data_IF_092922431649
#
_entry.id   IF_092922431649
#
_cell.length_a   1.000
_cell.length_b   1.000
_cell.length_c   1.000
_cell.angle_alpha   90.00
_cell.angle_beta   90.00
_cell.angle_gamma   90.00
#
_symmetry.space_group_name_H-M   'P 1'
#
loop_
_entity.id
_entity.type
_entity.pdbx_description
1 polymer ?
#
# COMPACT_ATOMS: atom_id res chain seq x y z
N UNK A 1 19.04 -58.49 4.11
CA UNK A 1 19.04 -59.17 2.63
C UNK A 1 17.33 -59.62 2.53
N UNK A 2 16.47 -59.00 2.32
CA UNK A 2 15.23 -59.54 1.83
C UNK A 2 14.45 -59.07 0.35
N UNK A 3 14.86 -59.72 -0.14
CA UNK A 3 13.78 -59.74 -1.78
C UNK A 3 12.32 -59.81 -1.46
N UNK A 4 11.66 -58.82 -2.15
CA UNK A 4 10.28 -58.87 -2.36
C UNK A 4 9.91 -59.01 -4.23
N UNK A 5 9.66 -59.91 -4.65
CA UNK A 5 8.89 -60.36 -5.87
C UNK A 5 7.92 -59.47 -5.87
N UNK A 6 8.27 -58.91 -7.19
CA UNK A 6 7.28 -58.17 -8.38
C UNK A 6 6.56 -59.44 -9.15
N UNK A 7 5.14 -59.50 -9.50
CA UNK A 7 4.04 -59.96 -10.13
C UNK A 7 2.86 -59.10 -10.63
N UNK A 8 2.63 -59.05 -11.64
CA UNK A 8 1.18 -58.61 -12.06
C UNK A 8 0.85 -57.41 -13.13
N UNK A 9 1.26 -57.59 -14.27
CA UNK A 9 0.68 -56.88 -15.33
C UNK A 9 -0.60 -57.02 -15.64
N UNK A 10 -1.43 -56.54 -15.19
CA UNK A 10 -3.02 -56.36 -15.40
C UNK A 10 -3.58 -55.81 -16.44
N UNK A 11 -3.78 -55.52 -17.76
CA UNK A 11 -4.01 -54.70 -19.11
C UNK A 11 -5.63 -54.42 -18.58
N UNK A 12 -5.45 -52.79 -18.18
CA UNK A 12 -7.40 -52.89 -18.03
C UNK A 12 -7.22 -51.51 -19.61
N UNK A 13 -8.37 -51.88 -20.36
CA UNK A 13 -8.44 -51.11 -21.09
C UNK A 13 -9.61 -50.59 -20.58
N UNK A 14 -9.38 -49.31 -20.46
CA UNK A 14 -10.17 -48.17 -20.17
C UNK A 14 -11.10 -47.53 -21.87
N UNK A 15 -12.48 -47.43 -22.09
CA UNK A 15 -13.30 -46.96 -22.56
C UNK A 15 -13.28 -45.56 -22.81
N UNK A 16 -12.18 -44.44 -23.78
CA UNK A 16 -12.73 -43.24 -23.21
C UNK A 16 -13.99 -42.53 -23.84
N UNK A 17 -14.55 -41.99 -22.94
CA UNK A 17 -16.32 -41.35 -23.27
C UNK A 17 -15.61 -39.84 -23.27
N UNK A 18 -16.00 -39.41 -24.51
CA UNK A 18 -15.47 -37.78 -24.21
C UNK A 18 -16.95 -36.96 -24.43
N UNK A 19 -17.17 -37.15 -23.24
CA UNK A 19 -18.43 -36.04 -23.09
C UNK A 19 -18.13 -34.36 -23.15
N UNK A 20 -18.27 -33.85 -24.27
CA UNK A 20 -18.28 -32.38 -24.28
C UNK A 20 -18.94 -31.41 -23.57
N UNK A 21 -18.78 -30.97 -22.77
CA UNK A 21 -19.00 -29.98 -21.79
C UNK A 21 -18.47 -28.48 -22.26
N UNK A 22 -19.60 -28.31 -22.79
CA UNK A 22 -19.40 -27.04 -23.35
C UNK A 22 -19.76 -26.12 -21.99
N UNK A 23 -18.71 -25.49 -20.94
CA UNK A 23 -19.02 -24.84 -19.98
C UNK A 23 -18.97 -23.14 -20.55
N UNK A 24 -20.04 -22.52 -20.68
CA UNK A 24 -20.52 -21.00 -20.77
C UNK A 24 -19.49 -20.31 -19.77
N UNK A 25 -18.35 -19.84 -19.86
CA UNK A 25 -17.70 -18.92 -19.16
C UNK A 25 -18.98 -18.01 -18.69
N UNK A 26 -19.44 -18.22 -16.87
CA UNK A 26 -20.39 -16.93 -16.77
C UNK A 26 -19.66 -15.46 -16.17
N UNK A 27 -19.52 -14.96 -16.85
CA UNK A 27 -19.46 -13.43 -16.19
C UNK A 27 -19.46 -13.35 -14.68
N UNK A 28 -18.48 -13.67 -13.76
CA UNK A 28 -18.81 -13.49 -12.26
C UNK A 28 -18.34 -12.30 -12.28
N UNK A 29 -18.97 -11.71 -11.50
CA UNK A 29 -19.39 -10.22 -11.58
C UNK A 29 -18.68 -10.27 -9.86
N UNK A 30 -17.97 -9.39 -9.85
CA UNK A 30 -17.07 -9.42 -8.19
C UNK A 30 -18.10 -9.06 -7.30
N UNK A 31 -18.18 -9.81 -6.57
CA UNK A 31 -19.55 -9.69 -5.19
C UNK A 31 -19.75 -9.13 -4.28
N UNK A 32 -20.34 -7.95 -3.98
CA UNK A 32 -19.69 -6.71 -3.36
C UNK A 32 -20.36 -6.85 -2.12
N UNK A 33 -20.73 -8.06 -1.71
CA UNK A 33 -21.45 -8.77 -0.62
C UNK A 33 -20.58 -9.20 0.14
N UNK A 34 -20.52 -8.47 1.57
CA UNK A 34 -19.57 -9.44 2.41
C UNK A 34 -20.43 -10.09 2.77
N UNK A 35 -19.94 -11.77 3.01
CA UNK A 35 -20.43 -12.84 3.93
C UNK A 35 -19.79 -12.39 4.80
N UNK A 36 -20.47 -12.83 6.69
CA UNK A 36 -19.94 -12.90 7.73
C UNK A 36 -18.60 -13.46 7.53
N UNK A 37 -17.39 -12.97 7.49
CA UNK A 37 -16.09 -13.34 7.65
C UNK A 37 -16.15 -13.52 9.42
N UNK A 38 -15.85 -14.68 9.92
CA UNK A 38 -15.53 -14.88 11.30
C UNK A 38 -13.88 -14.88 10.87
N UNK A 39 -13.36 -13.75 11.30
CA UNK A 39 -11.99 -13.93 11.35
C UNK A 39 -11.18 -15.39 12.28
N UNK A 40 -10.30 -15.77 12.19
CA UNK A 40 -9.78 -17.01 12.24
C UNK A 40 -9.51 -15.96 13.87
N UNK A 41 -9.61 -16.99 15.31
CA UNK A 41 -8.74 -16.31 16.22
C UNK A 41 -7.70 -16.40 16.23
N UNK A 42 -6.67 -16.71 14.93
CA UNK A 42 -5.82 -16.79 15.17
C UNK A 42 -4.67 -15.74 13.49
N UNK A 43 -3.66 -14.81 14.02
CA UNK A 43 -2.82 -14.00 13.33
C UNK A 43 -1.31 -14.80 12.95
N UNK A 44 -1.15 -14.07 11.72
CA UNK A 44 -0.22 -13.90 11.10
C UNK A 44 1.34 -12.88 11.98
N UNK A 45 2.62 -13.55 11.46
CA UNK A 45 3.49 -12.54 11.84
C UNK A 45 4.73 -13.37 10.74
N UNK A 46 4.67 -12.96 10.04
CA UNK A 46 5.62 -13.86 8.17
C UNK A 46 5.19 -14.86 8.02
N UNK A 47 4.29 -14.95 8.53
CA UNK A 47 3.78 -16.21 8.19
C UNK A 47 3.97 -17.36 9.24
N UNK A 48 4.26 -17.19 10.37
CA UNK A 48 3.78 -17.61 11.46
C UNK A 48 2.87 -17.31 12.12
N UNK A 49 2.34 -18.68 12.61
CA UNK A 49 0.76 -18.53 12.88
C UNK A 49 0.97 -17.95 14.75
N UNK A 50 0.33 -17.20 15.19
CA UNK A 50 -0.39 -16.56 16.62
C UNK A 50 -1.37 -16.65 17.41
N UNK A 51 -1.58 -17.87 18.14
CA UNK A 51 -3.09 -17.88 18.48
C UNK A 51 -3.47 -16.81 19.14
N UNK A 52 -4.50 -16.12 18.83
CA UNK A 52 -5.65 -15.07 19.89
C UNK A 52 -5.17 -15.46 21.35
N UNK A 53 -5.68 -16.63 21.73
CA UNK A 53 -4.84 -16.67 22.92
C UNK A 53 -3.65 -16.03 23.33
N UNK A 54 -3.05 -16.32 22.74
CA UNK A 54 -1.62 -15.67 23.35
C UNK A 54 -1.20 -14.37 23.47
N UNK A 55 -1.99 -13.55 22.62
CA UNK A 55 -1.98 -11.90 22.54
C UNK A 55 -3.08 -11.31 23.80
N UNK A 56 -4.22 -12.46 24.68
CA UNK A 56 -5.14 -12.07 25.59
C UNK A 56 -3.93 -12.43 26.48
N UNK A 57 -3.91 -13.62 27.00
CA UNK A 57 -3.19 -13.97 27.95
C UNK A 57 -2.25 -13.39 28.62
N UNK A 58 -1.03 -13.35 27.56
CA UNK A 58 0.32 -12.73 27.13
C UNK A 58 1.20 -13.33 28.28
N UNK A 59 1.55 -14.49 28.22
CA UNK A 59 2.05 -15.15 28.84
C UNK A 59 3.63 -14.63 29.35
N UNK A 60 3.91 -14.24 30.45
CA UNK A 60 5.46 -13.48 30.39
C UNK A 60 6.26 -14.70 30.23
N UNK A 61 7.67 -14.17 29.60
CA UNK A 61 8.41 -15.26 29.21
C UNK A 61 9.50 -16.08 30.59
N UNK A 62 9.20 -15.34 31.35
CA UNK A 62 9.49 -15.69 32.92
C UNK A 62 8.77 -16.80 33.74
N UNK A 63 7.58 -16.97 32.87
CA UNK A 63 6.30 -18.05 33.20
C UNK A 63 6.53 -18.91 32.13
N UNK A 64 7.23 -18.82 31.40
CA UNK A 64 7.21 -20.32 29.87
C UNK A 64 8.01 -21.58 30.92
N UNK A 65 7.68 -23.09 30.48
CA UNK A 65 7.64 -23.95 30.98
C UNK A 65 8.95 -24.31 30.77
N UNK A 66 9.85 -25.55 31.20
CA UNK A 66 11.14 -25.96 31.70
C UNK A 66 11.62 -26.04 30.20
N UNK A 67 10.85 -26.80 29.32
CA UNK A 67 11.52 -27.08 27.75
C UNK A 67 11.22 -26.17 27.31
N UNK A 68 10.53 -25.19 26.88
CA UNK A 68 10.30 -24.13 26.69
C UNK A 68 11.62 -23.13 26.57
N UNK A 69 11.93 -23.11 28.24
CA UNK A 69 13.38 -22.32 28.40
C UNK A 69 14.30 -22.96 27.96
N UNK A 70 14.24 -24.33 28.32
CA UNK A 70 15.60 -25.16 27.86
C UNK A 70 15.68 -24.73 25.85
N UNK A 71 14.59 -25.04 25.30
CA UNK A 71 14.95 -24.43 24.11
C UNK A 71 15.52 -23.49 23.71
N UNK A 72 15.05 -22.33 24.19
CA UNK A 72 15.77 -21.03 24.27
C UNK A 72 17.30 -20.56 24.36
N UNK A 73 17.51 -21.85 25.60
CA UNK A 73 18.87 -21.90 26.17
C UNK A 73 19.60 -22.18 25.27
N UNK A 74 19.53 -23.66 25.06
CA UNK A 74 20.32 -24.22 24.04
C UNK A 74 20.21 -24.14 22.58
N UNK A 75 19.52 -23.36 21.92
CA UNK A 75 19.30 -22.74 20.63
C UNK A 75 20.69 -22.48 20.01
N UNK A 76 21.21 -22.56 18.86
CA UNK A 76 21.93 -22.25 18.05
C UNK A 76 21.93 -21.45 17.14
N UNK A 77 22.27 -20.80 16.46
CA UNK A 77 22.23 -20.54 14.79
C UNK A 77 23.19 -21.43 14.02
N UNK A 78 23.07 -21.33 12.67
CA UNK A 78 23.64 -22.31 11.89
C UNK A 78 24.89 -22.61 12.36
N UNK A 79 25.71 -21.21 12.43
CA UNK A 79 26.92 -20.70 12.65
C UNK A 79 27.46 -21.16 14.21
N UNK A 80 26.81 -21.83 14.79
CA UNK A 80 26.77 -22.61 16.40
C UNK A 80 26.93 -21.13 17.62
N UNK A 81 26.75 -19.82 16.67
CA UNK A 81 26.48 -18.63 17.90
C UNK A 81 25.20 -19.02 19.09
N UNK A 82 25.56 -18.55 20.07
CA UNK A 82 24.14 -18.86 20.60
C UNK A 82 22.93 -18.04 20.52
N UNK A 83 21.43 -18.32 20.34
CA UNK A 83 20.64 -17.26 19.64
C UNK A 83 20.47 -16.65 20.97
N UNK A 84 20.56 -17.22 22.07
CA UNK A 84 20.29 -16.02 23.89
C UNK A 84 19.02 -15.79 23.44
N UNK A 85 18.72 -16.01 25.02
CA UNK A 85 17.30 -15.09 25.19
C UNK A 85 16.68 -14.21 25.29
N UNK A 86 16.26 -13.94 24.50
CA UNK A 86 15.46 -12.30 24.33
C UNK A 86 15.50 -11.60 25.58
N UNK A 87 16.41 -10.90 25.77
CA UNK A 87 16.83 -9.45 26.91
C UNK A 87 15.51 -8.37 26.71
N UNK A 88 15.15 -8.07 28.11
CA UNK A 88 13.87 -7.05 28.13
C UNK A 88 12.89 -7.16 28.28
N UNK A 89 12.18 -5.76 28.24
CA UNK A 89 10.83 -6.14 28.92
C UNK A 89 9.61 -6.07 28.32
N UNK A 90 8.67 -6.73 28.69
CA UNK A 90 7.23 -7.34 28.01
C UNK A 90 7.26 -8.35 26.79
N UNK A 91 8.73 -9.78 26.65
CA UNK A 91 8.92 -10.44 25.91
C UNK A 91 7.70 -11.54 26.67
N UNK A 92 6.57 -12.03 25.86
CA UNK A 92 5.74 -12.84 26.09
C UNK A 92 5.64 -14.06 25.15
N UNK A 93 5.33 -15.36 25.44
CA UNK A 93 5.18 -16.64 24.99
C UNK A 93 4.31 -16.73 24.05
N UNK A 94 4.51 -16.72 22.64
CA UNK A 94 3.14 -16.79 21.74
C UNK A 94 3.33 -18.20 21.32
N UNK A 95 4.15 -18.81 21.29
CA UNK A 95 3.74 -20.88 20.81
C UNK A 95 5.13 -21.30 21.71
N UNK A 96 4.50 -22.29 22.23
CA UNK A 96 5.62 -23.48 22.84
C UNK A 96 4.97 -24.62 23.20
N UNK A 97 5.93 -25.74 21.85
CA UNK A 97 5.46 -27.00 21.59
C UNK A 97 6.81 -27.80 21.99
N UNK A 98 6.68 -29.11 21.45
CA UNK A 98 7.74 -30.02 21.86
C UNK A 98 9.14 -29.74 20.66
N UNK A 99 9.28 -28.93 19.25
CA UNK A 99 9.76 -28.71 18.27
C UNK A 99 9.80 -27.46 17.95
N UNK A 100 8.90 -26.97 18.63
CA UNK A 100 8.93 -25.12 17.92
C UNK A 100 8.54 -24.05 19.02
N UNK A 101 9.22 -23.08 19.53
CA UNK A 101 9.20 -22.10 20.51
C UNK A 101 9.61 -20.85 20.06
N UNK A 102 8.26 -20.04 19.96
CA UNK A 102 8.13 -18.83 19.47
C UNK A 102 8.16 -18.16 20.76
N UNK A 103 8.57 -16.67 21.07
CA UNK A 103 8.42 -15.29 22.14
C UNK A 103 8.06 -14.41 21.26
N UNK A 104 7.26 -13.15 21.77
CA UNK A 104 6.88 -12.54 21.12
C UNK A 104 7.02 -11.12 21.81
N UNK A 105 7.05 -9.92 21.34
CA UNK A 105 6.91 -8.19 22.53
C UNK A 105 6.33 -7.33 21.46
N UNK A 106 5.16 -6.60 21.95
CA UNK A 106 5.18 -5.10 21.24
C UNK A 106 6.60 -4.14 20.68
N UNK A 107 6.32 -3.76 20.14
CA UNK A 107 7.11 -2.87 19.53
C UNK A 107 7.03 -1.24 19.72
N UNK A 108 7.21 -0.59 20.89
CA UNK A 108 7.02 0.85 21.44
C UNK A 108 6.69 1.98 20.23
N UNK A 109 7.62 1.93 19.24
CA UNK A 109 7.46 3.16 18.22
C UNK A 109 7.43 2.16 16.97
N UNK A 110 6.26 2.44 16.43
CA UNK A 110 6.21 1.74 14.99
C UNK A 110 6.48 2.62 14.32
N UNK A 111 7.91 2.65 14.02
CA UNK A 111 8.36 3.63 12.81
C UNK A 111 7.63 2.85 11.34
N UNK A 112 7.02 4.57 10.54
CA UNK A 112 6.47 4.14 9.33
C UNK A 112 7.78 3.47 8.67
N UNK A 113 7.52 2.50 7.86
CA UNK A 113 8.80 2.15 7.17
C UNK A 113 9.15 2.89 6.04
N UNK A 114 10.20 2.86 5.45
CA UNK A 114 11.38 3.44 4.80
C UNK A 114 10.52 2.94 2.84
N UNK A 115 9.53 1.61 3.22
CA UNK A 115 9.69 0.98 1.86
C UNK A 115 8.07 1.00 1.88
N UNK A 116 7.25 0.52 0.61
CA UNK A 116 5.90 -0.22 0.93
C UNK A 116 5.90 -1.58 1.69
N UNK A 117 5.55 -1.31 2.76
CA UNK A 117 5.31 -2.54 3.85
C UNK A 117 4.24 -2.24 4.84
N UNK A 118 3.55 -2.64 5.24
CA UNK A 118 3.06 -2.80 6.65
C UNK A 118 4.36 -2.51 7.82
N UNK A 119 3.74 -1.40 8.50
CA UNK A 119 4.58 -0.96 9.62
C UNK A 119 4.52 -2.06 10.75
N UNK A 120 5.71 -2.69 11.16
CA UNK A 120 6.29 -3.85 12.05
C UNK A 120 5.61 -3.30 13.77
N UNK A 121 4.70 -3.78 14.17
CA UNK A 121 4.09 -4.04 15.90
C UNK A 121 4.43 -4.73 16.62
N UNK A 122 5.19 -5.75 15.92
CA UNK A 122 5.50 -7.09 16.82
C UNK A 122 6.88 -7.51 16.63
N UNK A 123 8.08 -8.36 17.62
CA UNK A 123 9.28 -8.04 17.23
C UNK A 123 9.19 -9.97 17.58
N UNK A 124 9.58 -10.44 16.78
CA UNK A 124 9.56 -12.29 17.40
C UNK A 124 10.85 -12.98 17.10
N UNK A 125 11.26 -13.96 18.00
CA UNK A 125 11.96 -14.96 18.12
C UNK A 125 11.34 -16.32 17.97
N UNK A 126 12.12 -16.99 17.25
CA UNK A 126 11.27 -18.71 16.82
C UNK A 126 12.69 -19.35 16.72
N UNK A 127 12.59 -20.46 18.05
CA UNK A 127 13.63 -21.99 17.31
C UNK A 127 12.73 -23.10 17.46
N UNK A 128 13.33 -23.53 16.65
CA UNK A 128 13.17 -25.05 16.39
C UNK A 128 14.12 -26.62 16.46
N UNK A 129 12.98 -27.33 16.89
CA UNK A 129 14.31 -28.31 17.28
C UNK A 129 14.16 -29.18 15.94
N UNK A 130 15.58 -29.54 15.45
CA UNK A 130 15.83 -29.92 14.21
C UNK A 130 16.37 -31.57 14.62
N UNK A 131 15.77 -32.29 13.90
CA UNK A 131 16.05 -33.95 14.12
C UNK A 131 17.02 -34.22 13.21
N UNK A 132 16.74 -34.01 12.11
CA UNK A 132 17.29 -34.83 10.84
C UNK A 132 17.37 -33.46 9.64
N UNK A 133 18.92 -32.71 9.80
CA UNK A 133 19.21 -31.62 8.51
C UNK A 133 20.74 -32.52 7.80
N UNK A 134 20.85 -32.31 6.50
CA UNK A 134 22.45 -32.65 6.02
C UNK A 134 23.29 -32.33 6.68
N UNK A 135 23.16 -31.20 7.45
CA UNK A 135 24.65 -30.15 7.50
C UNK A 135 24.28 -29.73 9.47
N UNK A 136 23.49 -30.95 10.10
CA UNK A 136 23.11 -29.64 11.55
C UNK A 136 22.85 -30.84 12.33
N UNK A 137 23.95 -31.27 13.10
CA UNK A 137 23.48 -32.30 14.67
C UNK A 137 21.48 -32.19 14.90
N UNK A 138 21.41 -33.02 15.76
CA UNK A 138 19.98 -32.78 16.59
C UNK A 138 20.09 -31.93 17.42
N UNK A 139 19.14 -31.03 17.62
CA UNK A 139 19.11 -29.80 18.32
C UNK A 139 18.19 -28.39 18.18
N UNK A 140 18.14 -27.57 18.82
CA UNK A 140 17.52 -26.61 19.18
C UNK A 140 18.12 -25.60 18.20
N UNK A 141 17.36 -24.96 17.33
CA UNK A 141 18.34 -23.93 16.04
C UNK A 141 17.15 -22.36 16.17
N UNK A 142 17.83 -22.04 16.22
CA UNK A 142 17.19 -20.33 15.72
C UNK A 142 16.90 -20.41 14.24
N UNK A 143 15.25 -20.15 14.20
CA UNK A 143 14.55 -20.18 12.92
C UNK A 143 14.54 -18.91 12.35
N UNK A 144 14.28 -17.87 13.26
CA UNK A 144 14.14 -16.27 13.05
C UNK A 144 14.04 -15.65 14.14
N UNK A 145 14.51 -14.43 13.50
CA UNK A 145 14.19 -13.19 14.76
C UNK A 145 13.92 -12.04 13.79
N UNK A 146 12.62 -11.65 13.91
CA UNK A 146 12.39 -10.55 13.01
C UNK A 146 11.23 -9.49 13.06
N UNK A 147 10.93 -9.06 12.75
CA UNK A 147 10.10 -7.72 13.05
C UNK A 147 8.72 -7.90 12.23
N UNK A 148 7.73 -7.79 12.48
CA UNK A 148 6.42 -8.29 11.66
C UNK A 148 5.03 -7.20 12.18
N UNK A 149 4.39 -7.11 11.02
CA UNK A 149 3.10 -6.40 11.56
C UNK A 149 1.93 -7.47 12.02
N UNK A 150 1.41 -8.13 12.80
CA UNK A 150 0.74 -9.01 13.02
C UNK A 150 -0.58 -9.15 12.47
N UNK A 151 -0.93 -9.82 11.29
CA UNK A 151 -2.11 -9.82 10.28
C UNK A 151 -2.94 -11.17 10.68
N UNK A 152 -4.44 -10.91 10.10
CA UNK A 152 -5.76 -11.71 10.69
C UNK A 152 -4.72 -13.16 9.50
N UNK A 153 -5.42 -13.93 10.33
CA UNK A 153 -5.21 -15.30 9.01
C UNK A 153 -6.27 -15.06 8.33
N UNK A 154 -5.86 -14.94 7.10
CA UNK A 154 -7.26 -15.27 6.48
C UNK A 154 -7.25 -16.44 5.23
N UNK A 155 -6.35 -17.44 5.53
CA UNK A 155 -6.37 -18.96 4.97
C UNK A 155 -5.24 -18.37 3.54
N UNK A 156 -6.34 -18.63 2.44
CA UNK A 156 -5.81 -18.45 1.22
C UNK A 156 -5.74 -17.19 0.85
N UNK A 157 -5.84 -16.41 1.37
CA UNK A 157 -5.73 -14.74 1.00
C UNK A 157 -4.39 -14.22 1.71
N UNK A 158 -3.92 -13.50 1.11
CA UNK A 158 -3.24 -12.73 2.22
C UNK A 158 -3.20 -11.08 2.28
N UNK A 159 -2.89 -10.81 3.01
CA UNK A 159 -3.36 -9.53 3.75
C UNK A 159 -2.61 -8.37 2.87
N UNK A 160 -2.95 -7.12 1.99
CA UNK A 160 -2.66 -6.36 1.31
C UNK A 160 -2.40 -4.94 2.03
N UNK A 161 -1.43 -4.12 1.71
CA UNK A 161 -1.42 -2.71 2.07
C UNK A 161 -2.56 -2.20 1.61
N UNK A 162 -3.19 -1.34 2.46
CA UNK A 162 -4.10 -0.32 1.91
C UNK A 162 -4.24 1.27 1.97
N UNK A 163 -4.20 2.15 1.25
CA UNK A 163 -3.94 3.10 1.44
C UNK A 163 -5.33 4.32 0.64
N UNK A 164 -5.87 5.14 0.82
CA UNK A 164 -6.28 5.98 0.05
C UNK A 164 -6.20 6.63 -1.09
N UNK A 165 -6.81 6.53 -2.41
CA UNK A 165 -5.93 6.88 -3.68
C UNK A 165 -5.98 8.64 -3.39
N UNK A 166 -7.19 9.23 -2.29
CA UNK A 166 -7.03 10.66 -2.26
C UNK A 166 -7.87 10.80 -1.04
N UNK A 167 -7.33 11.61 -0.20
CA UNK A 167 -8.51 12.25 0.81
C UNK A 167 -9.99 11.40 0.84
N UNK A 168 -10.78 10.95 1.47
CA UNK A 168 -12.36 10.50 1.21
C UNK A 168 -12.95 11.15 1.74
N UNK A 169 -14.11 11.36 1.10
CA UNK A 169 -15.38 12.51 0.58
C UNK A 169 -16.34 12.07 2.12
N UNK A 170 -16.21 12.85 2.61
CA UNK A 170 -17.51 12.65 3.69
C UNK A 170 -18.57 12.43 3.58
N UNK A 171 -19.20 13.12 2.46
CA UNK A 171 -20.68 12.96 2.28
C UNK A 171 -20.68 11.87 0.89
N UNK A 172 -19.52 11.23 0.61
CA UNK A 172 -19.84 9.79 -0.20
C UNK A 172 -19.70 9.13 0.28
N UNK A 173 -20.27 7.59 -0.52
CA UNK A 173 -20.78 6.25 0.25
C UNK A 173 -19.46 5.19 -0.32
N UNK A 174 -18.29 5.90 -1.17
CA UNK A 174 -17.37 5.11 -1.97
C UNK A 174 -16.47 5.37 -1.14
N UNK A 175 -15.26 4.43 -0.97
CA UNK A 175 -14.17 4.56 -0.12
C UNK A 175 -12.95 3.92 -1.59
N UNK A 176 -12.27 5.46 -2.44
CA UNK A 176 -11.32 5.07 -3.02
C UNK A 176 -9.94 4.65 -2.54
N UNK A 177 -9.30 3.26 -2.58
CA UNK A 177 -8.69 2.53 -2.10
C UNK A 177 -7.36 2.57 -3.44
N UNK A 178 -6.03 2.40 -2.89
CA UNK A 178 -5.22 1.88 -3.65
C UNK A 178 -4.60 0.92 -2.97
N UNK A 179 -4.83 -0.71 -3.27
CA UNK A 179 -4.01 -2.19 -2.50
C UNK A 179 -2.89 -2.37 -2.88
N UNK A 180 -1.91 -2.56 -2.71
CA UNK A 180 -0.54 -3.23 -2.72
C UNK A 180 -0.52 -4.50 -2.23
N UNK A 181 -0.28 -5.95 -2.73
CA UNK A 181 -0.14 -6.94 -2.51
C UNK A 181 1.47 -6.71 -1.96
N UNK A 182 1.65 -7.73 -0.96
CA UNK A 182 2.92 -8.11 -0.35
C UNK A 182 3.70 -9.10 -1.07
N UNK A 183 2.73 -10.30 -1.90
CA UNK A 183 3.83 -11.40 -2.27
C UNK A 183 3.79 -11.07 -4.03
N UNK A 184 5.26 -11.52 -4.31
CA UNK A 184 5.45 -11.23 -5.94
C UNK A 184 4.47 -11.84 -6.69
N UNK A 185 4.53 -10.73 -7.51
CA UNK A 185 3.46 -10.96 -8.42
C UNK A 185 3.62 -10.71 -10.12
N UNK A 186 5.20 -10.97 -10.48
CA UNK A 186 5.95 -10.70 -11.60
C UNK A 186 5.56 -9.26 -12.44
N UNK A 187 5.07 -8.15 -11.34
CA UNK A 187 4.77 -6.94 -11.54
C UNK A 187 3.46 -6.65 -12.73
N UNK A 188 2.62 -7.43 -12.26
CA UNK A 188 1.32 -7.33 -13.01
C UNK A 188 0.39 -6.24 -11.27
N UNK A 189 -0.63 -6.09 -11.39
CA UNK A 189 -1.78 -5.32 -10.68
C UNK A 189 -2.30 -6.88 -10.16
N UNK A 190 -3.26 -6.16 -8.83
CA UNK A 190 -4.14 -7.42 -7.93
C UNK A 190 -5.77 -7.22 -8.50
N UNK A 191 -6.11 -6.61 -9.80
CA UNK A 191 -6.77 -7.00 -10.46
C UNK A 191 -8.12 -7.99 -10.66
N UNK A 192 -9.19 -7.93 -9.98
CA UNK A 192 -9.94 -8.64 -10.31
C UNK A 192 -9.83 -10.29 -9.35
N UNK A 193 -8.17 -9.29 -7.75
CA UNK A 193 -8.27 -10.69 -7.12
C UNK A 193 -8.28 -10.14 -6.01
N UNK A 194 -8.81 -8.68 -5.60
CA UNK A 194 -8.89 -8.15 -4.62
C UNK A 194 -10.20 -8.69 -3.88
N UNK A 195 -10.59 -8.75 -3.04
CA UNK A 195 -12.00 -9.24 -1.75
C UNK A 195 -11.89 -8.61 -0.53
N UNK A 196 -13.38 -8.11 -0.47
CA UNK A 196 -13.58 -7.83 0.68
C UNK A 196 -14.18 -8.57 1.60
N UNK A 197 -13.31 -8.72 2.39
CA UNK A 197 -13.30 -10.06 3.35
C UNK A 197 -14.70 -9.45 5.03
N UNK A 198 -14.29 -8.34 5.05
CA UNK A 198 -15.61 -7.89 6.28
C UNK A 198 -15.24 -6.77 5.75
N UNK A 199 -16.42 -6.04 6.76
CA UNK A 199 -16.95 -4.73 6.74
C UNK A 199 -17.66 -4.09 7.59
N UNK A 200 -16.77 -3.74 8.23
CA UNK A 200 -18.35 -3.46 9.82
C UNK A 200 -18.51 -2.05 9.77
N UNK A 201 -19.51 -1.40 9.86
CA UNK A 201 -19.78 0.14 9.66
C UNK A 201 -20.75 0.45 11.02
N UNK A 202 -19.81 1.23 11.88
CA UNK A 202 -20.83 1.52 13.51
C UNK A 202 -20.67 3.38 13.11
N UNK A 203 -21.37 3.83 14.38
CA UNK A 203 -21.50 5.48 13.67
C UNK A 203 -20.18 5.98 13.98
N UNK A 204 -19.23 5.53 14.56
CA UNK A 204 -18.17 6.50 14.76
C UNK A 204 -16.68 5.70 13.78
N UNK A 205 -17.00 4.23 13.33
CA UNK A 205 -15.65 3.87 12.62
C UNK A 205 -16.06 2.81 11.49
N UNK A 206 -15.52 2.89 10.60
CA UNK A 206 -15.55 1.26 9.28
C UNK A 206 -14.53 0.79 9.33
N UNK A 207 -14.54 -0.46 10.11
CA UNK A 207 -13.26 -2.03 9.72
C UNK A 207 -13.67 -2.59 8.56
N UNK A 208 -12.48 -2.21 7.93
CA UNK A 208 -12.40 -2.91 6.83
C UNK A 208 -11.13 -3.89 6.36
N UNK A 209 -11.46 -4.98 6.44
CA UNK A 209 -10.71 -5.87 6.34
C UNK A 209 -10.77 -6.69 4.54
N UNK A 210 -9.58 -6.49 3.80
CA UNK A 210 -9.49 -6.64 2.39
C UNK A 210 -8.14 -8.21 2.25
N UNK A 211 -8.31 -9.00 1.41
CA UNK A 211 -7.60 -9.81 1.21
C UNK A 211 -7.53 -9.86 -0.33
N UNK A 212 -6.12 -10.22 -0.80
CA UNK A 212 -5.59 -10.66 -2.32
C UNK A 212 -5.82 -12.16 -2.40
N UNK A 213 -6.18 -12.58 -3.53
CA UNK A 213 -5.81 -14.17 -4.07
C UNK A 213 -4.20 -13.96 -4.34
N UNK A 214 -3.76 -14.83 -4.24
CA UNK A 214 -1.78 -14.74 -4.75
C UNK A 214 -2.65 -15.40 -6.17
N UNK A 215 -0.98 -15.01 -6.84
CA UNK A 215 -0.97 -15.36 -8.26
C UNK A 215 -0.32 -17.08 -8.12
N UNK A 216 -0.62 -18.00 -8.78
CA UNK A 216 -0.33 -19.22 -8.84
C UNK A 216 0.87 -19.39 -9.45
N UNK A 217 1.71 -20.04 -9.25
CA UNK A 217 3.06 -20.40 -9.59
C UNK A 217 4.40 -19.46 -8.85
N UNK A 218 5.61 -19.64 -9.57
CA UNK A 218 6.93 -19.02 -9.38
C UNK A 218 7.04 -17.67 -10.06
N UNK A 219 6.67 -16.50 -8.93
CA UNK A 219 6.47 -15.39 -9.77
C UNK A 219 7.94 -14.61 -9.15
N UNK A 220 8.44 -13.97 -10.00
CA UNK A 220 9.58 -12.57 -9.58
C UNK A 220 9.14 -11.57 -8.98
N UNK A 221 10.07 -10.64 -8.01
CA UNK A 221 9.40 -9.65 -6.97
C UNK A 221 10.09 -8.04 -8.17
N UNK A 222 10.11 -7.50 -9.58
CA UNK A 222 10.20 -6.39 -9.92
C UNK A 222 10.00 -5.22 -9.55
N UNK A 223 8.36 -5.18 -8.81
CA UNK A 223 7.44 -4.56 -8.34
C UNK A 223 6.10 -4.92 -7.83
N UNK A 224 5.44 -4.49 -6.95
CA UNK A 224 3.99 -5.10 -6.70
C UNK A 224 3.41 -3.60 -6.83
N UNK A 225 2.83 -3.33 -8.32
CA UNK A 225 2.13 -2.49 -8.77
C UNK A 225 0.63 -2.12 -7.63
N UNK A 226 0.43 -0.77 -6.98
CA UNK A 226 -0.47 -0.25 -6.55
C UNK A 226 -1.62 -0.33 -7.30
N UNK A 227 -3.29 -1.32 -6.97
CA UNK A 227 -4.06 -1.54 -7.55
C UNK A 227 -5.07 -0.67 -7.05
N UNK A 228 -5.92 0.31 -7.94
CA UNK A 228 -7.15 0.99 -7.82
C UNK A 228 -8.79 0.31 -7.10
N UNK A 229 -9.02 0.17 -6.44
CA UNK A 229 -10.19 -0.38 -5.74
C UNK A 229 -11.40 0.36 -5.13
N UNK A 230 -12.43 0.09 -5.13
CA UNK A 230 -14.05 0.78 -4.54
C UNK A 230 -14.51 -0.08 -3.38
N UNK A 231 -14.41 0.74 -2.46
CA UNK A 231 -15.34 -0.03 -1.63
C UNK A 231 -16.71 0.96 -1.68
N UNK A 232 -17.81 0.24 -1.43
CA UNK A 232 -19.22 0.94 -1.15
C UNK A 232 -20.12 0.76 0.03
N UNK A 233 -19.86 1.87 0.98
CA UNK A 233 -20.43 1.75 1.94
C UNK A 233 -21.83 1.74 2.67
N UNK A 234 -22.76 1.56 2.99
CA UNK A 234 -24.35 1.48 3.11
C UNK A 234 -24.60 3.04 3.11
N UNK A 235 -24.03 3.37 4.22
CA UNK A 235 -24.07 5.19 4.56
C UNK A 235 -22.98 6.06 3.97
N UNK A 236 -23.12 7.18 3.95
CA UNK A 236 -22.25 8.47 3.81
C UNK A 236 -20.99 8.15 4.67
N UNK A 237 -19.74 8.43 4.67
CA UNK A 237 -18.81 8.20 5.54
C UNK A 237 -18.90 9.47 6.31
N UNK A 238 -19.29 10.27 6.16
CA UNK A 238 -19.52 10.97 7.62
C UNK A 238 -18.35 11.74 8.51
N UNK A 239 -18.59 11.44 9.52
CA UNK A 239 -17.11 11.49 10.56
C UNK A 239 -16.20 10.15 10.91
N UNK A 240 -16.99 9.01 10.17
CA UNK A 240 -16.18 7.87 10.81
C UNK A 240 -14.88 8.15 10.23
N UNK A 241 -13.51 7.24 11.34
CA UNK A 241 -12.34 6.68 10.79
C UNK A 241 -12.90 5.58 9.30
N UNK A 242 -12.02 5.14 8.89
CA UNK A 242 -11.42 4.37 7.88
C UNK A 242 -10.52 3.59 8.93
N UNK A 243 -10.75 2.50 9.49
CA UNK A 243 -9.06 1.55 10.02
C UNK A 243 -9.15 0.62 8.94
N UNK A 244 -7.72 0.05 8.87
CA UNK A 244 -7.18 -1.60 8.47
C UNK A 244 -7.51 -2.45 9.91
N UNK A 245 -8.83 -3.35 9.61
CA UNK A 245 -9.06 -4.20 10.44
C UNK A 245 -8.38 -5.34 10.22
N UNK A 246 -7.30 -5.65 9.14
CA UNK A 246 -6.63 -6.81 8.92
C UNK A 246 -5.51 -7.13 9.80
N UNK A 247 -5.24 -5.84 11.06
CA UNK A 247 -4.46 -5.72 11.78
C UNK A 247 -4.81 -6.24 13.44
N UNK A 248 -3.72 -6.62 14.08
CA UNK A 248 -4.11 -7.68 15.21
C UNK A 248 -4.62 -6.36 15.92
N UNK A 249 -3.54 -4.57 15.75
CA UNK A 249 -4.05 -3.58 16.25
C UNK A 249 -4.53 -3.08 15.34
N UNK A 250 -6.15 -2.56 14.96
CA UNK A 250 -6.12 -2.04 13.76
C UNK A 250 -5.70 -0.71 13.74
N UNK A 251 -5.71 -0.05 12.59
CA UNK A 251 -4.85 1.27 12.03
C UNK A 251 -5.74 2.19 11.34
N UNK A 252 -5.70 3.45 11.50
CA UNK A 252 -6.74 4.14 10.78
C UNK A 252 -5.69 4.31 8.67
N UNK A 253 -6.58 4.12 8.35
CA UNK A 253 -5.80 4.12 6.78
C UNK A 253 -5.58 5.64 6.08
N UNK A 254 -4.04 5.56 5.77
CA UNK A 254 -3.51 6.59 5.23
C UNK A 254 -4.00 7.51 3.68
N UNK A 255 -3.86 8.38 3.38
CA UNK A 255 -3.68 8.70 1.91
C UNK A 255 -2.10 8.83 1.29
N UNK A 256 -2.64 8.28 0.08
CA UNK A 256 -0.98 7.92 -0.33
C UNK A 256 -0.10 9.10 -0.30
N UNK A 257 1.29 8.43 0.52
CA UNK A 257 1.85 9.45 0.73
C UNK A 257 2.42 11.05 -0.02
N UNK A 258 2.02 10.68 -1.65
CA UNK A 258 2.75 12.04 -2.53
C UNK A 258 1.47 13.23 -2.50
N UNK A 259 0.56 12.59 -2.07
CA UNK A 259 -0.78 13.72 -2.07
C UNK A 259 -0.63 14.60 -0.71
N UNK A 260 0.07 13.27 0.17
CA UNK A 260 -0.30 13.81 1.70
C UNK A 260 0.76 14.27 2.22
N UNK A 261 1.92 14.41 1.98
CA UNK A 261 3.17 15.08 1.80
C UNK A 261 3.13 16.67 1.17
N UNK A 262 2.52 16.04 0.17
CA UNK A 262 2.24 17.86 -0.38
C UNK A 262 1.15 18.54 0.28
N UNK A 263 0.06 17.90 0.83
CA UNK A 263 -1.02 19.17 1.89
C UNK A 263 -0.46 18.86 3.46
N UNK A 264 -0.11 18.15 3.80
CA UNK A 264 0.17 17.89 5.16
C UNK A 264 1.84 18.87 5.75
N UNK A 265 2.44 18.91 4.11
CA UNK A 265 3.81 19.74 4.72
C UNK A 265 3.43 21.00 4.03
N UNK A 266 2.38 21.58 5.01
CA UNK A 266 2.81 23.34 5.18
C UNK A 266 3.73 23.70 5.63
N UNK A 267 5.13 23.19 5.36
CA UNK A 267 6.13 23.33 6.04
C UNK A 267 7.23 23.48 4.94
N UNK A 268 7.02 23.26 3.60
CA UNK A 268 8.31 23.62 2.54
C UNK A 268 7.48 24.06 1.46
N UNK A 269 6.79 24.98 1.15
CA UNK A 269 6.30 25.46 -0.03
C UNK A 269 7.75 25.61 -1.00
N UNK A 270 8.98 26.35 -0.60
CA UNK A 270 9.70 26.41 -1.11
C UNK A 270 10.68 25.14 -2.12
N UNK A 271 10.07 23.70 -1.82
CA UNK A 271 10.44 22.25 -2.46
C UNK A 271 9.19 22.04 -3.41
N UNK A 272 8.15 22.29 -2.76
CA UNK A 272 6.84 21.53 -3.42
C UNK A 272 6.36 21.97 -5.27
N UNK A 273 6.71 21.25 -6.19
CA UNK A 273 6.45 21.71 -7.56
C UNK A 273 4.88 22.18 -7.52
N UNK A 274 4.80 23.51 -8.25
CA UNK A 274 3.70 23.66 -8.16
C UNK A 274 2.92 23.75 -9.35
N UNK A 275 1.55 23.40 -9.72
CA UNK A 275 1.37 23.12 -10.72
C UNK A 275 -0.03 24.16 -11.54
N UNK A 276 -0.01 24.54 -12.17
CA UNK A 276 -1.27 25.41 -12.66
C UNK A 276 -2.15 24.84 -12.71
N UNK A 277 -4.09 25.48 -12.84
CA UNK A 277 -5.02 24.53 -13.07
C UNK A 277 -5.56 25.91 -13.92
N UNK A 278 -6.30 25.90 -15.04
CA UNK A 278 -7.10 26.55 -15.99
C UNK A 278 -8.84 26.47 -15.62
N UNK A 279 -9.57 27.40 -15.90
CA UNK A 279 -10.60 27.19 -15.28
C UNK A 279 -11.59 28.47 -16.26
N UNK A 280 -12.30 27.95 -17.55
CA UNK A 280 -12.53 25.99 -18.04
C UNK A 280 -11.41 26.13 -18.15
N UNK A 281 -10.80 24.37 -18.53
CA UNK A 281 -10.01 24.19 -18.63
C UNK A 281 -9.85 23.77 -20.37
N UNK A 282 -11.33 23.76 -21.09
CA UNK A 282 -11.48 24.59 -22.51
C UNK A 282 -11.92 25.86 -22.87
N UNK A 283 -10.92 26.85 -22.99
CA UNK A 283 -11.61 28.29 -23.15
C UNK A 283 -11.51 28.70 -24.53
N UNK A 284 -12.78 29.60 -25.28
CA UNK A 284 -12.38 30.11 -26.32
C UNK A 284 -11.31 31.19 -26.24
N UNK A 285 -10.97 31.29 -28.23
CA UNK A 285 -10.11 32.36 -27.99
C UNK A 285 -11.09 33.99 -27.35
N UNK A 286 -10.25 34.82 -26.68
CA UNK A 286 -11.00 35.69 -26.63
C UNK A 286 -11.55 35.71 -25.11
N UNK A 287 -11.63 34.57 -24.68
CA UNK A 287 -12.36 33.93 -23.23
C UNK A 287 -11.32 34.50 -22.30
N UNK A 288 -11.96 34.88 -21.09
CA UNK A 288 -11.30 35.02 -19.57
C UNK A 288 -10.92 33.54 -19.12
N UNK A 289 -10.15 33.58 -18.44
CA UNK A 289 -9.87 32.19 -18.23
C UNK A 289 -9.21 32.68 -16.54
N UNK A 290 -10.01 31.68 -15.42
CA UNK A 290 -8.97 32.10 -14.19
C UNK A 290 -8.25 30.38 -13.59
N UNK A 291 -6.75 30.93 -13.71
CA UNK A 291 -5.72 30.09 -13.29
C UNK A 291 -4.91 30.06 -12.43
N UNK A 292 -4.95 28.94 -11.37
CA UNK A 292 -5.08 29.05 -10.06
C UNK A 292 -3.30 27.76 -9.88
N UNK A 293 -3.24 27.93 -8.55
CA UNK A 293 -1.75 27.25 -8.38
C UNK A 293 -2.04 26.19 -7.58
N UNK A 294 -1.94 25.23 -7.13
CA UNK A 294 -1.72 24.11 -6.93
C UNK A 294 -0.39 23.52 -6.50
N UNK A 295 -0.62 23.34 -4.63
CA UNK A 295 -1.33 23.38 -3.68
C UNK A 295 -1.89 25.06 -3.42
N UNK A 296 -3.14 24.95 -3.42
CA UNK A 296 -4.04 26.39 -2.89
C UNK A 296 -3.45 26.77 -1.39
N UNK A 297 -2.29 26.19 -0.61
CA UNK A 297 -1.57 26.51 0.42
C UNK A 297 -0.22 27.10 0.77
N UNK A 298 -0.07 26.94 -0.59
CA UNK A 298 1.76 27.70 -0.80
C UNK A 298 1.28 29.18 -1.38
N UNK A 299 2.14 29.89 -0.90
CA UNK A 299 2.41 31.29 -0.85
C UNK A 299 2.98 31.46 -2.74
N UNK A 300 2.93 32.24 -3.46
CA UNK A 300 3.76 32.61 -4.59
C UNK A 300 4.93 33.17 -3.98
N UNK A 301 6.21 32.40 -4.13
CA UNK A 301 7.31 32.72 -4.09
C UNK A 301 7.91 33.97 -5.00
N UNK A 302 8.86 35.01 -5.06
CA UNK A 302 9.82 35.67 -5.57
C UNK A 302 10.12 35.05 -6.81
N UNK A 303 10.73 33.60 -6.53
CA UNK A 303 10.99 32.55 -7.47
C UNK A 303 9.92 32.14 -8.70
N UNK A 304 8.43 32.08 -8.27
CA UNK A 304 7.27 31.99 -9.04
C UNK A 304 6.60 33.48 -9.38
N UNK A 305 7.52 34.38 -8.98
CA UNK A 305 6.23 35.23 -10.12
C UNK A 305 6.74 35.26 -11.02
N UNK A 306 5.93 35.62 -11.89
CA UNK A 306 6.24 35.48 -13.45
C UNK A 306 4.75 35.89 -14.21
N UNK A 307 5.00 35.83 -15.44
CA UNK A 307 3.89 36.18 -16.63
C UNK A 307 3.60 34.57 -16.41
N UNK A 308 2.11 34.77 -17.04
CA UNK A 308 1.20 33.16 -17.95
C UNK A 308 1.63 33.98 -18.89
N UNK A 309 1.66 32.77 -19.92
CA UNK A 309 1.84 32.29 -21.75
C UNK A 309 1.27 31.61 -21.77
N UNK A 310 0.91 31.77 -23.31
CA UNK A 310 -0.13 30.62 -23.87
C UNK A 310 1.11 30.55 -25.08
N UNK A 311 1.87 28.74 -24.63
CA UNK A 311 2.59 27.87 -25.33
C UNK A 311 1.90 27.24 -26.40
N UNK A 312 2.28 27.70 -27.77
CA UNK A 312 1.61 26.21 -28.54
C UNK A 312 2.84 25.93 -29.40
N UNK A 313 2.26 24.77 -30.41
CA UNK A 313 3.55 24.42 -31.42
C UNK A 313 3.82 25.39 -32.44
N UNK A 314 3.41 26.45 -32.31
CA UNK A 314 3.69 27.92 -33.05
C UNK A 314 4.97 28.60 -32.56
N UNK A 315 5.11 28.74 -31.56
CA UNK A 315 5.37 29.61 -30.50
C UNK A 315 5.02 30.21 -29.29
N UNK A 316 5.21 30.86 -28.61
CA UNK A 316 4.77 31.17 -27.40
C UNK A 316 4.63 32.87 -27.71
N UNK A 317 3.27 32.79 -26.56
CA UNK A 317 2.33 33.88 -26.72
C UNK A 317 2.48 34.30 -25.19
N UNK A 318 2.60 35.85 -24.96
CA UNK A 318 2.38 36.95 -23.75
C UNK A 318 1.07 36.92 -23.49
N UNK A 319 0.38 37.08 -22.22
CA UNK A 319 -1.07 37.33 -22.24
C UNK A 319 -0.81 38.55 -21.34
N UNK A 320 -0.09 39.17 -20.86
CA UNK A 320 -0.07 40.09 -19.94
C UNK A 320 -0.72 39.67 -18.60
N UNK A 321 -0.79 38.73 -18.26
CA UNK A 321 -1.77 38.33 -17.05
C UNK A 321 -0.38 37.80 -16.30
N UNK A 322 -0.30 38.68 -14.58
CA UNK A 322 1.05 38.05 -14.21
C UNK A 322 0.53 37.50 -12.40
N UNK A 323 1.25 36.50 -11.86
CA UNK A 323 1.22 36.05 -10.44
C UNK A 323 2.10 36.90 -9.72
N UNK A 324 2.11 37.47 -8.94
CA UNK A 324 2.51 38.02 -8.48
C UNK A 324 2.80 38.18 -6.95
N UNK A 325 4.31 37.76 -6.20
CA UNK A 325 4.47 37.40 -4.64
C UNK A 325 3.22 37.83 -3.89
N UNK A 326 2.95 37.12 -2.98
CA UNK A 326 1.49 37.42 -2.25
C UNK A 326 0.23 37.91 -3.17
N UNK A 327 0.53 37.68 -4.11
CA UNK A 327 -1.15 38.11 -4.55
C UNK A 327 -1.99 36.85 -4.28
N UNK A 328 -3.38 36.82 -4.59
CA UNK A 328 -3.70 35.62 -4.21
C UNK A 328 -3.24 34.36 -5.27
N UNK A 329 -3.63 33.24 -5.18
CA UNK A 329 -3.16 32.03 -5.62
C UNK A 329 -4.09 31.64 -7.33
N UNK A 330 -4.36 33.14 -7.46
CA UNK A 330 -5.23 32.95 -8.92
C UNK A 330 -5.04 34.07 -9.52
N UNK A 331 -5.12 34.40 -10.91
CA UNK A 331 -4.61 35.29 -11.65
C UNK A 331 -5.76 35.41 -13.04
N UNK A 332 -6.20 36.49 -13.04
CA UNK A 332 -7.41 36.17 -14.63
C UNK A 332 -6.56 36.31 -16.04
N UNK A 333 -6.86 35.72 -16.81
CA UNK A 333 -6.09 35.36 -17.98
C UNK A 333 -6.80 35.70 -19.15
N UNK A 334 -6.83 35.95 -20.26
CA UNK A 334 -7.53 36.55 -21.66
C UNK A 334 -6.69 35.86 -22.54
N UNK A 335 -7.35 34.90 -23.12
CA UNK A 335 -6.52 34.70 -24.20
C UNK A 335 -6.57 35.23 -25.61
N UNK A 336 -5.77 35.38 -26.37
CA UNK A 336 -5.62 36.19 -27.39
C UNK A 336 -6.81 35.61 -28.21
N UNK A 337 -7.05 36.33 -28.62
CA UNK A 337 -8.71 35.98 -29.74
C UNK A 337 -7.86 35.38 -31.02
N UNK A 338 -6.71 35.31 -31.68
CA UNK A 338 -5.87 34.93 -33.19
C UNK A 338 -5.57 33.61 -32.52
N UNK A 339 -5.73 32.94 -31.27
CA UNK A 339 -5.10 31.45 -30.92
C UNK A 339 -5.98 30.63 -31.36
N UNK A 340 -5.71 29.40 -31.57
CA UNK A 340 -6.77 27.83 -31.48
C UNK A 340 -5.76 27.02 -31.51
N UNK A 341 -6.18 25.93 -31.00
CA UNK A 341 -5.59 24.31 -31.05
C UNK A 341 -4.86 24.13 -29.72
N UNK A 342 -4.34 22.84 -29.66
CA UNK A 342 -3.73 22.66 -27.91
C UNK A 342 -2.65 23.13 -27.58
N UNK A 343 -2.54 23.84 -26.54
CA UNK A 343 -1.20 23.97 -25.78
C UNK A 343 -1.34 23.92 -24.13
N UNK A 344 -0.38 24.69 -23.78
CA UNK A 344 -0.11 25.22 -22.43
C UNK A 344 -0.93 26.37 -21.93
N UNK A 345 -1.01 26.56 -20.74
CA UNK A 345 -0.82 27.98 -19.94
C UNK A 345 0.23 27.85 -18.96
N UNK A 346 1.40 28.59 -19.20
CA UNK A 346 3.15 27.97 -18.89
C UNK A 346 3.15 29.27 -17.64
N UNK A 347 3.42 29.75 -16.48
CA UNK A 347 4.21 30.23 -15.96
C UNK A 347 5.54 30.04 -16.40
N UNK A 348 6.34 31.45 -16.77
CA UNK A 348 7.23 32.14 -17.06
C UNK A 348 7.80 32.94 -15.69
N UNK A 349 8.60 32.73 -14.81
CA UNK A 349 9.28 33.16 -13.97
C UNK A 349 9.91 34.16 -14.32
N UNK A 350 10.09 35.36 -13.62
CA UNK A 350 10.93 36.91 -13.73
C UNK A 350 12.18 36.48 -14.19
N UNK A 351 12.28 35.40 -12.71
CA UNK A 351 14.06 35.71 -12.46
C UNK A 351 14.40 34.17 -13.98
N UNK A 352 15.50 34.34 -14.37
CA UNK A 352 15.88 33.27 -15.56
C UNK A 352 16.52 32.47 -14.52
N UNK A 353 16.21 31.62 -15.08
CA UNK A 353 16.54 29.71 -13.66
C UNK A 353 18.16 29.78 -14.24
N UNK A 354 18.60 30.39 -15.14
CA UNK A 354 20.47 30.27 -15.93
C UNK A 354 21.21 30.91 -14.50
N UNK A 355 20.36 31.92 -13.84
CA UNK A 355 20.91 32.77 -12.66
C UNK A 355 21.33 31.98 -11.38
N UNK A 356 20.63 30.45 -11.08
CA UNK A 356 20.73 30.11 -10.15
C UNK A 356 21.82 28.89 -10.37
N UNK A 357 23.05 29.03 -9.99
CA UNK A 357 23.94 28.31 -9.54
C UNK A 357 24.02 26.83 -9.46
N UNK A 358 22.93 25.99 -9.74
CA UNK A 358 22.69 24.62 -9.78
C UNK A 358 21.90 24.35 -10.48
N UNK A 359 22.52 23.12 -11.27
CA UNK A 359 22.83 22.87 -12.84
C UNK A 359 20.93 21.78 -12.44
N UNK A 360 19.94 22.10 -12.14
CA UNK A 360 18.72 21.57 -12.35
C UNK A 360 18.19 21.80 -13.40
N UNK A 361 17.12 21.22 -14.12
CA UNK A 361 16.42 20.65 -15.22
C UNK A 361 15.25 22.00 -14.99
N UNK A 362 15.28 23.28 -15.31
CA UNK A 362 14.32 23.85 -15.10
C UNK A 362 12.94 24.02 -15.65
N UNK A 363 12.13 23.71 -14.50
CA UNK A 363 10.62 22.85 -14.70
C UNK A 363 9.63 23.65 -14.26
N UNK A 364 9.04 24.33 -16.03
CA UNK A 364 8.40 25.53 -15.48
C UNK A 364 6.94 25.01 -15.21
N UNK A 365 6.16 25.70 -14.56
CA UNK A 365 4.68 25.69 -13.84
C UNK A 365 3.92 25.63 -15.45
N UNK A 366 3.24 24.54 -15.64
CA UNK A 366 2.04 24.41 -16.38
C UNK A 366 0.71 23.78 -16.68
N UNK A 367 -0.19 24.44 -17.06
CA UNK A 367 -1.48 23.61 -17.02
C UNK A 367 -1.84 23.10 -18.65
N UNK A 368 -2.09 22.12 -19.64
CA UNK A 368 -3.07 21.64 -20.26
C UNK A 368 -4.30 22.56 -20.69
N UNK A 369 -3.99 22.97 -21.70
CA UNK A 369 -5.49 23.58 -22.58
C UNK A 369 -5.53 23.39 -23.89
N UNK A 370 -6.81 23.27 -24.45
CA UNK A 370 -7.64 23.26 -25.55
C UNK A 370 -8.18 24.78 -25.99
N UNK A 371 -7.43 25.16 -26.82
CA UNK A 371 -8.51 26.89 -27.21
C UNK A 371 -8.92 26.58 -28.46
N UNK A 372 -10.25 26.89 -28.37
CA UNK A 372 -11.63 26.47 -29.10
C UNK A 372 -11.43 27.75 -30.12
N UNK A 373 -11.70 27.78 -31.01
CA UNK A 373 -11.63 29.37 -32.07
C UNK A 373 -13.22 29.58 -31.55
N UNK A 374 -12.97 31.33 -31.63
CA UNK A 374 -13.95 31.82 -31.43
C UNK A 374 -15.56 31.89 -32.36
N UNK A 375 -16.88 31.80 -32.15
CA UNK A 375 -17.67 31.49 -32.49
C UNK A 375 -18.46 33.03 -33.32
#
# INVERSE_FOLDING_TARGET
>A
MHRITISGFGALIVTLVVSGCAASAADVEPSNVATPFVAGDDFLCDGLSIPGEALEDRVPLSAIDEAGRTALAEAVWDDGSPVGMPSGEGWYVATSTDDLVSVMRDVEVVADPVSPAIAPDREVQTVTWVDNATNLPPGWYGASSSRCALTVDLGDLTVPEVEFQSPPDPLSQELRLLVTEETCNGGDDAEGRIEVVSLDETDDQVDLILGVRPEDGVHTCPSNPATPFTVTLSEPLGAREVVDASLAAPRALKVRGPLLEALAAGSDCEQTPLMLRATPSAPTAGETVTVTTTPEHCPVTDALAGEVIVRLGTGDTPTGARIEKGSGQAVVVTIPSGLTGDGYLMLVPDRDCEDVLTTADCHYPFAEVTIEAAR
#
